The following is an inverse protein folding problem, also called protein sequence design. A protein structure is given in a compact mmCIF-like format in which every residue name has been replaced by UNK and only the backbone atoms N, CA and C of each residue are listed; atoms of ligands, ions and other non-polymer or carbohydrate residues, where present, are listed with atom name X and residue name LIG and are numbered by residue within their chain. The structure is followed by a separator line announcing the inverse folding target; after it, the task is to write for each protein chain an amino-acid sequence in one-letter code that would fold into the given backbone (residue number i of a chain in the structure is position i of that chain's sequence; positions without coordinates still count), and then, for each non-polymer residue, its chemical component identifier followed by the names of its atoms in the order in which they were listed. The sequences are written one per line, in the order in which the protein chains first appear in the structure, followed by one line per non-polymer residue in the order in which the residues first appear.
data_IF_970513050791
#
_entry.id   IF_970513050791
#
_cell.length_a   1.000
_cell.length_b   1.000
_cell.length_c   1.000
_cell.angle_alpha   90.00
_cell.angle_beta   90.00
_cell.angle_gamma   90.00
#
_symmetry.space_group_name_H-M   'P 1'
#
loop_
_entity.id
_entity.type
_entity.pdbx_description
1 polymer ?
#
# COMPACT_ATOMS: atom_id res chain seq x y z
N UNK A 1 64.17 17.54 30.49
CA UNK A 1 63.00 17.89 30.36
C UNK A 1 61.96 17.76 29.64
N UNK A 2 61.35 16.26 30.23
CA UNK A 2 60.78 15.23 29.16
C UNK A 2 58.97 15.87 29.66
N UNK A 3 58.55 16.59 28.84
CA UNK A 3 57.16 16.86 28.01
C UNK A 3 55.87 14.99 28.13
N UNK A 4 55.39 14.56 28.97
CA UNK A 4 54.19 13.18 28.62
C UNK A 4 53.23 13.67 27.61
N UNK A 5 53.02 13.58 26.87
CA UNK A 5 51.94 13.61 26.34
C UNK A 5 50.71 12.04 26.10
N UNK A 6 49.70 12.50 26.91
CA UNK A 6 48.90 11.70 27.50
C UNK A 6 48.09 12.08 25.96
N UNK A 7 47.69 10.63 25.19
CA UNK A 7 46.38 10.40 24.50
C UNK A 7 45.10 10.36 24.65
N UNK A 8 44.58 11.05 24.70
CA UNK A 8 42.97 10.78 25.19
C UNK A 8 42.49 9.89 24.09
N UNK A 9 41.95 8.80 23.75
CA UNK A 9 40.94 7.94 22.79
C UNK A 9 39.59 8.26 23.07
N UNK A 10 38.96 8.82 22.23
CA UNK A 10 37.45 8.85 21.82
C UNK A 10 36.86 7.78 21.09
N UNK A 11 36.22 7.04 22.48
CA UNK A 11 35.93 5.60 22.12
C UNK A 11 34.47 6.06 21.77
N UNK A 12 33.56 6.22 20.03
CA UNK A 12 32.74 6.46 19.29
C UNK A 12 32.18 4.99 19.63
N UNK A 13 31.10 5.00 20.55
CA UNK A 13 29.92 4.00 20.80
C UNK A 13 28.99 4.09 19.52
N UNK A 14 29.08 3.56 18.80
CA UNK A 14 28.05 3.41 17.82
C UNK A 14 26.79 2.24 18.36
N UNK A 15 25.91 3.23 18.44
CA UNK A 15 24.38 2.32 19.20
C UNK A 15 23.91 1.57 17.84
N UNK A 16 24.29 0.48 17.67
CA UNK A 16 23.54 -0.41 16.40
C UNK A 16 21.88 -0.38 16.86
N UNK A 17 21.10 -0.08 16.19
CA UNK A 17 19.63 0.07 15.93
C UNK A 17 19.04 -1.25 15.63
N UNK A 18 18.58 -2.29 16.06
CA UNK A 18 18.31 -3.57 15.81
C UNK A 18 16.81 -3.09 15.47
N UNK A 19 16.65 -3.07 14.10
CA UNK A 19 15.44 -3.54 13.26
C UNK A 19 14.82 -4.88 13.88
N UNK A 20 13.68 -4.51 14.80
CA UNK A 20 13.10 -5.94 15.18
C UNK A 20 11.87 -6.40 14.06
N UNK A 21 12.29 -7.12 12.52
CA UNK A 21 11.42 -7.32 11.64
C UNK A 21 10.94 -7.93 12.33
N UNK A 22 9.29 -7.66 12.91
CA UNK A 22 8.22 -8.28 12.67
C UNK A 22 7.58 -9.01 11.99
N UNK A 23 7.77 -10.01 11.62
CA UNK A 23 7.08 -10.58 10.79
C UNK A 23 5.61 -10.67 10.65
N UNK A 24 4.82 -10.11 10.14
CA UNK A 24 3.74 -10.35 9.82
C UNK A 24 2.99 -11.49 9.22
N UNK A 25 2.49 -12.62 9.94
CA UNK A 25 1.57 -13.24 9.07
C UNK A 25 0.88 -12.95 8.43
N UNK A 26 0.96 -13.43 6.91
CA UNK A 26 -0.51 -12.76 6.27
C UNK A 26 -1.70 -13.74 6.97
N UNK A 27 -2.60 -13.00 6.84
CA UNK A 27 -3.89 -13.87 6.72
C UNK A 27 -3.90 -15.06 6.01
N UNK A 28 -4.47 -16.71 6.47
CA UNK A 28 -4.37 -18.14 5.59
C UNK A 28 -5.45 -17.63 4.51
N UNK A 29 -6.48 -17.15 4.98
CA UNK A 29 -7.40 -16.73 3.81
C UNK A 29 -6.98 -15.57 2.90
N UNK A 30 -5.83 -14.36 3.08
CA UNK A 30 -5.70 -13.31 2.26
C UNK A 30 -6.12 -12.36 2.93
N UNK A 31 -7.44 -12.17 3.84
CA UNK A 31 -8.09 -10.93 4.99
C UNK A 31 -7.70 -10.83 5.28
N UNK A 32 -7.32 -9.27 5.24
CA UNK A 32 -7.09 -8.12 6.01
C UNK A 32 -7.83 -6.72 6.40
N UNK A 33 -8.36 -6.58 7.83
CA UNK A 33 -9.32 -5.38 8.31
C UNK A 33 -9.05 -4.31 8.83
N UNK A 34 -8.21 -3.51 7.75
CA UNK A 34 -7.64 -2.38 8.81
C UNK A 34 -8.89 -0.99 9.15
N UNK A 35 -8.82 -0.92 10.61
CA UNK A 35 -9.62 0.06 11.44
C UNK A 35 -8.66 1.01 12.16
N UNK A 36 -9.03 2.48 11.69
CA UNK A 36 -8.99 3.33 12.33
C UNK A 36 -9.56 4.51 12.56
N UNK A 37 -9.19 5.82 13.48
CA UNK A 37 -10.64 6.62 13.61
C UNK A 37 -10.22 7.53 12.67
N UNK A 38 -10.28 8.93 13.20
CA UNK A 38 -10.67 10.40 11.99
C UNK A 38 -9.15 9.97 11.32
N UNK A 39 -9.33 10.80 9.92
CA UNK A 39 -8.81 11.70 9.09
C UNK A 39 -7.65 12.71 9.85
N UNK A 40 -6.54 12.59 9.52
CA UNK A 40 -5.43 14.37 10.30
C UNK A 40 -5.17 14.81 9.33
N UNK A 41 -5.03 14.07 8.55
CA UNK A 41 -3.87 14.67 7.30
C UNK A 41 -4.48 14.01 5.62
N UNK A 42 -3.87 14.97 4.67
CA UNK A 42 -4.55 14.96 3.37
C UNK A 42 -2.63 15.18 2.47
N UNK A 43 -2.71 14.35 1.56
CA UNK A 43 -1.62 14.88 0.56
C UNK A 43 -2.34 14.78 -0.80
N UNK A 44 -2.23 15.52 -1.99
CA UNK A 44 -2.09 15.09 -3.06
C UNK A 44 -0.95 15.29 -4.10
N UNK A 45 -0.63 14.75 -5.25
CA UNK A 45 0.28 14.62 -5.90
C UNK A 45 -0.21 14.22 -7.58
N UNK A 46 -0.20 15.61 -8.35
CA UNK A 46 -0.74 15.35 -9.49
C UNK A 46 -0.09 15.51 -10.55
N UNK A 47 0.01 14.80 -12.25
CA UNK A 47 0.69 14.84 -12.52
C UNK A 47 -0.30 14.59 -14.54
N UNK A 48 -0.10 15.56 -15.09
CA UNK A 48 -0.61 15.45 -16.09
C UNK A 48 0.46 15.15 -17.89
N UNK A 49 1.39 14.79 -17.21
CA UNK A 49 2.34 14.66 -18.40
C UNK A 49 2.30 13.08 -18.97
N UNK A 50 1.99 12.66 -20.18
CA UNK A 50 2.04 11.20 -20.08
C UNK A 50 3.47 10.40 -19.87
N UNK A 51 3.35 9.57 -19.79
CA UNK A 51 4.25 8.52 -19.13
C UNK A 51 4.17 7.08 -19.32
N UNK A 52 5.53 6.37 -20.55
CA UNK A 52 5.74 5.27 -20.81
C UNK A 52 6.62 4.16 -19.82
N UNK A 53 5.96 2.66 -19.98
CA UNK A 53 7.09 1.97 -18.96
C UNK A 53 7.00 1.01 -20.53
N UNK A 54 7.61 -0.17 -20.78
CA UNK A 54 8.01 -1.75 -20.74
C UNK A 54 8.60 -2.60 -20.30
N UNK A 55 8.62 -1.83 -19.03
CA UNK A 55 9.65 -2.60 -17.99
C UNK A 55 9.12 -3.89 -17.50
N UNK A 56 9.65 -5.31 -17.42
CA UNK A 56 9.38 -6.45 -16.67
C UNK A 56 9.65 -6.38 -14.85
N UNK A 57 9.80 -5.00 -14.68
CA UNK A 57 10.47 -5.12 -13.03
C UNK A 57 9.85 -3.65 -12.38
N UNK A 58 9.61 -3.95 -11.33
CA UNK A 58 8.89 -3.03 -10.77
C UNK A 58 9.48 -1.67 -10.77
N UNK A 59 9.58 -0.36 -11.11
CA UNK A 59 10.03 0.72 -10.91
C UNK A 59 8.94 1.60 -10.57
N UNK A 60 9.30 2.70 -9.90
CA UNK A 60 8.61 4.51 -9.93
C UNK A 60 8.09 4.64 -10.64
N UNK A 61 6.81 5.03 -10.48
CA UNK A 61 5.97 5.88 -11.87
C UNK A 61 6.85 7.13 -11.79
N UNK A 62 7.25 8.08 -12.54
CA UNK A 62 7.90 9.42 -12.26
C UNK A 62 6.81 10.59 -11.90
N UNK A 63 7.45 10.77 -10.91
CA UNK A 63 6.39 11.95 -9.84
C UNK A 63 5.25 11.67 -9.19
N UNK A 64 4.93 10.26 -8.89
CA UNK A 64 3.75 9.84 -8.56
C UNK A 64 4.50 9.08 -7.17
N UNK A 65 5.43 10.18 -6.37
CA UNK A 65 6.15 9.67 -4.74
C UNK A 65 5.55 10.96 -4.00
N UNK A 66 5.86 10.63 -2.63
CA UNK A 66 5.82 11.86 -1.41
C UNK A 66 5.99 10.96 -0.68
N UNK A 67 6.68 12.13 0.97
CA UNK A 67 7.07 11.66 2.35
C UNK A 67 5.98 12.35 2.86
N UNK A 68 5.55 11.55 4.09
CA UNK A 68 4.44 11.78 4.71
C UNK A 68 5.56 11.92 6.32
N UNK A 69 5.10 12.48 7.37
CA UNK A 69 5.69 12.11 8.49
C UNK A 69 4.42 11.92 9.16
N UNK A 70 4.88 10.66 9.92
CA UNK A 70 4.30 10.01 11.18
C UNK A 70 4.25 10.73 12.34
N UNK A 71 4.03 11.16 13.55
CA UNK A 71 4.13 11.60 14.44
C UNK A 71 4.38 10.87 15.05
N UNK A 72 5.69 11.42 16.50
CA UNK A 72 6.08 10.75 17.64
C UNK A 72 5.33 9.53 18.17
N UNK A 73 5.48 8.59 19.04
CA UNK A 73 4.98 7.43 19.90
C UNK A 73 3.56 7.44 19.60
N UNK A 74 3.58 7.10 17.87
CA UNK A 74 1.73 6.79 17.81
C UNK A 74 2.03 5.95 16.17
N UNK A 75 0.33 5.44 16.39
CA UNK A 75 0.31 4.44 14.97
C UNK A 75 -0.76 5.58 14.08
N UNK A 76 -0.26 5.22 12.69
CA UNK A 76 -1.44 5.58 11.78
C UNK A 76 -1.92 4.39 10.64
N UNK A 77 -3.11 4.58 9.81
CA UNK A 77 -3.32 3.79 9.33
C UNK A 77 -2.81 4.95 7.52
N UNK A 78 -2.21 4.38 6.87
CA UNK A 78 -1.81 5.19 5.65
C UNK A 78 -2.94 4.67 4.85
N UNK A 79 -3.95 5.29 4.16
CA UNK A 79 -4.39 5.23 3.08
C UNK A 79 -4.01 5.83 2.17
N UNK A 80 -3.45 4.74 0.74
CA UNK A 80 -3.18 5.30 -0.46
C UNK A 80 -4.17 5.21 -1.72
N UNK A 81 -4.31 6.16 -2.41
CA UNK A 81 -5.33 6.14 -3.88
C UNK A 81 -4.58 6.51 -4.94
N UNK A 82 -4.34 5.97 -5.90
CA UNK A 82 -3.41 6.32 -7.32
C UNK A 82 -4.80 6.48 -8.37
N UNK A 83 -5.55 7.07 -8.79
CA UNK A 83 -6.16 7.28 -9.94
C UNK A 83 -5.65 7.66 -11.30
N UNK A 84 -5.25 7.59 -12.45
CA UNK A 84 -4.79 8.06 -13.86
C UNK A 84 -5.50 7.44 -15.28
N UNK A 85 -5.51 7.99 -15.98
CA UNK A 85 -5.95 7.72 -17.42
C UNK A 85 -4.62 6.96 -17.84
N UNK A 86 -4.46 5.26 -18.27
CA UNK A 86 -4.38 4.60 -18.70
C UNK A 86 -4.49 3.98 -20.12
N UNK A 87 -3.40 3.14 -20.61
CA UNK A 87 -3.63 2.09 -21.68
C UNK A 87 -2.74 1.14 -21.23
N UNK A 88 -3.03 -0.28 -21.18
CA UNK A 88 -1.88 -1.49 -21.69
C UNK A 88 -2.49 -2.31 -22.72
N UNK A 89 -0.66 -1.65 -23.96
CA UNK A 89 -1.20 -2.06 -25.35
C UNK A 89 -0.06 -2.99 -26.03
N UNK A 90 0.13 -3.68 -27.13
CA UNK A 90 0.38 -4.40 -27.46
C UNK A 90 0.54 -6.18 -26.91
N UNK A 91 2.25 -6.50 -26.19
CA UNK A 91 1.87 -7.56 -26.25
C UNK A 91 2.39 -8.71 -26.48
N UNK A 92 1.67 -8.71 -28.25
CA UNK A 92 1.68 -10.14 -28.76
C UNK A 92 0.05 -10.51 -29.50
N UNK A 93 0.08 -11.23 -30.37
CA UNK A 93 -1.48 -11.76 -30.49
C UNK A 93 -1.61 -13.16 -30.01
N UNK A 94 -2.92 -13.51 -29.41
CA UNK A 94 -3.08 -15.13 -28.94
C UNK A 94 -2.87 -14.99 -27.43
N UNK A 95 -3.39 -16.03 -26.94
CA UNK A 95 -3.54 -16.75 -26.04
C UNK A 95 -2.65 -16.51 -24.73
N UNK A 96 -1.28 -17.18 -25.43
CA UNK A 96 0.36 -16.88 -24.60
C UNK A 96 0.53 -15.09 -24.82
N UNK A 97 -0.24 -14.85 -25.62
CA UNK A 97 0.24 -13.42 -25.23
C UNK A 97 -1.08 -12.40 -24.28
N UNK A 98 -1.23 -13.17 -23.89
CA UNK A 98 -2.66 -12.19 -22.73
C UNK A 98 -1.14 -11.88 -21.50
N UNK A 99 -0.75 -10.58 -21.80
CA UNK A 99 -0.17 -9.33 -21.11
C UNK A 99 -1.15 -8.45 -20.27
N UNK A 100 -0.92 -7.85 -18.97
CA UNK A 100 -1.15 -6.79 -18.12
C UNK A 100 0.01 -5.81 -18.01
N UNK A 101 -0.32 -5.03 -17.66
CA UNK A 101 0.11 -3.65 -16.28
C UNK A 101 -0.35 -3.80 -15.03
N UNK A 102 0.89 -3.17 -14.27
CA UNK A 102 0.46 -3.67 -13.03
C UNK A 102 0.79 -2.48 -12.33
N UNK A 103 0.17 -2.07 -11.13
CA UNK A 103 0.51 -0.85 -10.38
C UNK A 103 0.72 -1.68 -8.86
N UNK A 104 1.64 -1.14 -8.23
CA UNK A 104 1.82 -1.38 -6.64
C UNK A 104 1.74 -0.28 -5.85
N UNK A 105 1.92 0.20 -5.11
CA UNK A 105 1.96 1.30 -3.61
C UNK A 105 3.47 0.62 -2.74
N UNK A 106 4.37 1.17 -2.54
CA UNK A 106 5.14 0.78 -1.50
C UNK A 106 4.64 2.33 -0.19
N UNK A 107 4.62 2.08 0.81
CA UNK A 107 4.84 2.44 1.91
C UNK A 107 5.59 2.50 3.08
N UNK A 108 6.69 3.08 3.17
CA UNK A 108 7.66 2.77 4.02
C UNK A 108 8.77 1.96 3.14
N UNK A 109 8.58 1.59 2.06
CA UNK A 109 9.65 0.34 1.25
C UNK A 109 8.76 -0.77 1.42
N UNK A 110 7.85 -1.17 2.19
CA UNK A 110 6.68 -2.50 1.80
C UNK A 110 5.50 -2.17 1.51
N UNK A 111 5.54 -2.89 0.04
CA UNK A 111 4.02 -3.29 -0.43
C UNK A 111 2.92 -2.85 0.84
N UNK A 112 1.67 -1.75 0.11
CA UNK A 112 0.38 -1.42 1.01
C UNK A 112 -0.39 -2.85 0.75
N UNK A 113 -1.47 -2.95 1.68
CA UNK A 113 -1.92 -4.41 1.80
C UNK A 113 -3.37 -3.83 0.47
N UNK A 114 -4.13 -5.09 0.04
CA UNK A 114 -3.33 -6.11 -0.48
C UNK A 114 -1.68 -6.11 -1.57
N UNK A 115 -0.61 -6.93 -0.61
CA UNK A 115 0.15 -6.79 -1.11
C UNK A 115 0.25 -8.13 -2.37
N UNK A 116 -0.34 -7.57 -3.37
CA UNK A 116 -0.39 -8.34 -4.77
C UNK A 116 0.91 -9.05 -5.03
N UNK A 117 1.99 -8.32 -5.41
CA UNK A 117 3.01 -8.49 -6.20
C UNK A 117 3.62 -9.74 -5.91
N UNK A 118 3.39 -10.02 -4.52
CA UNK A 118 4.07 -11.23 -3.70
C UNK A 118 3.23 -12.62 -3.99
N UNK A 119 1.94 -12.64 -4.51
CA UNK A 119 1.27 -13.88 -4.68
C UNK A 119 1.27 -14.14 -6.54
N UNK A 120 2.05 -15.23 -6.34
CA UNK A 120 2.71 -15.51 -7.84
C UNK A 120 0.99 -16.07 -8.18
N UNK A 121 0.77 -16.55 -9.48
CA UNK A 121 1.00 -15.58 -10.81
C UNK A 121 0.31 -14.21 -10.85
N UNK A 122 -1.42 -14.64 -10.06
CA UNK A 122 -2.27 -13.44 -10.33
C UNK A 122 -1.63 -12.11 -9.60
N UNK A 123 -1.51 -11.79 -9.97
CA UNK A 123 -1.08 -10.15 -10.11
C UNK A 123 -2.02 -8.94 -9.62
N UNK A 124 -1.58 -7.84 -9.13
CA UNK A 124 -2.75 -6.54 -9.65
C UNK A 124 -2.32 -6.04 -10.70
N UNK A 125 -3.59 -6.57 -12.00
CA UNK A 125 -3.68 -5.73 -12.94
C UNK A 125 -4.11 -4.52 -13.05
N UNK A 126 -3.75 -3.82 -13.42
CA UNK A 126 -4.40 -2.46 -13.67
C UNK A 126 -5.20 -2.27 -14.48
N UNK A 127 -4.97 -2.92 -15.78
CA UNK A 127 -5.33 -2.62 -17.23
C UNK A 127 -4.46 -4.14 -18.06
N UNK A 128 -4.95 -4.53 -18.99
CA UNK A 128 -4.85 -5.63 -19.93
C UNK A 128 -4.39 -5.67 -21.07
N UNK A 129 -3.85 -6.30 -21.76
CA UNK A 129 -3.69 -6.01 -23.44
C UNK A 129 -4.88 -6.93 -24.43
N UNK A 130 -5.90 -7.47 -23.16
CA UNK A 130 -7.32 -8.17 -23.92
C UNK A 130 -6.72 -8.91 -25.15
N UNK A 131 -5.27 -9.63 -24.67
CA UNK A 131 -4.48 -10.78 -26.02
C UNK A 131 -4.19 -9.88 -26.78
N UNK A 132 -3.71 -8.66 -26.65
CA UNK A 132 -3.30 -8.24 -27.77
C UNK A 132 -4.27 -7.04 -28.83
N UNK A 133 -5.12 -7.25 -28.66
CA UNK A 133 -6.59 -6.47 -28.86
C UNK A 133 -6.19 -4.82 -28.69
N UNK A 134 -6.18 -4.63 -27.43
CA UNK A 134 -5.87 -3.30 -26.91
C UNK A 134 -4.87 -2.62 -28.29
N UNK A 135 -5.28 -1.13 -28.51
CA UNK A 135 -4.44 -0.40 -29.30
C UNK A 135 -3.94 1.07 -28.61
N UNK A 136 -3.57 2.03 -28.83
CA UNK A 136 -2.95 2.88 -28.27
C UNK A 136 -4.09 4.00 -28.42
N UNK A 137 -5.10 3.56 -28.90
CA UNK A 137 -6.46 4.24 -28.15
C UNK A 137 -7.56 3.83 -27.47
N UNK A 138 -7.44 3.02 -26.71
CA UNK A 138 -7.88 2.20 -26.00
C UNK A 138 -7.97 3.05 -24.09
N UNK A 139 -7.70 4.19 -24.43
CA UNK A 139 -7.38 4.65 -23.20
C UNK A 139 -8.64 4.56 -22.26
N UNK A 140 -8.89 4.68 -20.99
CA UNK A 140 -9.38 4.44 -19.87
C UNK A 140 -8.84 4.71 -18.42
N UNK A 141 -9.93 5.69 -17.71
CA UNK A 141 -9.80 5.76 -16.23
C UNK A 141 -9.87 4.50 -15.15
N UNK A 142 -8.78 4.34 -14.54
CA UNK A 142 -8.64 3.47 -13.37
C UNK A 142 -8.36 4.22 -12.22
N UNK A 143 -8.51 3.69 -11.13
CA UNK A 143 -8.07 3.81 -9.61
C UNK A 143 -8.12 2.74 -8.66
N UNK A 144 -7.14 2.61 -8.07
CA UNK A 144 -6.98 1.51 -6.94
C UNK A 144 -7.04 2.07 -5.42
N UNK A 145 -6.85 1.36 -4.39
CA UNK A 145 -6.36 1.95 -3.37
C UNK A 145 -5.37 1.00 -2.64
N UNK A 146 -4.53 1.27 -1.66
CA UNK A 146 -3.17 0.50 -0.75
C UNK A 146 -3.47 1.25 0.77
N UNK A 147 -3.25 0.29 1.22
CA UNK A 147 -3.21 0.59 2.85
C UNK A 147 -2.13 -0.03 3.65
N UNK A 148 -2.01 0.77 4.91
CA UNK A 148 -0.80 -0.19 5.43
C UNK A 148 -0.91 1.07 7.49
N UNK A 149 -0.49 -0.27 8.25
CA UNK A 149 -0.32 0.09 9.67
C UNK A 149 0.80 0.86 9.59
N UNK A 150 1.16 2.18 9.85
CA UNK A 150 2.54 2.84 10.19
C UNK A 150 2.68 3.10 11.93
N UNK A 151 3.68 2.60 12.52
CA UNK A 151 4.03 2.88 13.99
C UNK A 151 5.23 3.62 13.97
N UNK A 152 5.57 4.21 14.60
CA UNK A 152 6.32 5.21 14.91
C UNK A 152 6.35 5.00 16.89
N UNK A 153 7.42 4.48 16.50
CA UNK A 153 8.00 4.16 18.15
C UNK A 153 8.73 5.44 19.20
N UNK A 154 9.42 6.32 18.10
CA UNK A 154 10.62 7.46 18.57
C UNK A 154 10.06 8.86 18.87
N UNK A 155 10.76 9.19 19.54
CA UNK A 155 9.91 10.61 20.21
C UNK A 155 10.04 11.38 19.23
N UNK A 156 10.78 11.31 17.85
CA UNK A 156 10.53 12.52 16.53
C UNK A 156 9.66 11.81 15.62
N UNK A 157 9.18 13.27 14.71
CA UNK A 157 8.67 12.42 13.68
C UNK A 157 9.45 11.78 12.38
N UNK A 158 8.48 10.59 12.43
CA UNK A 158 9.15 9.14 11.21
C UNK A 158 8.83 9.41 9.48
N UNK A 159 9.43 10.20 9.02
CA UNK A 159 9.47 9.58 7.43
C UNK A 159 9.50 8.62 6.71
N UNK A 160 7.70 8.58 6.18
CA UNK A 160 7.15 7.31 5.29
C UNK A 160 7.85 8.07 4.16
N UNK A 161 8.13 6.79 3.43
CA UNK A 161 7.91 7.21 1.58
C UNK A 161 7.01 6.74 0.64
N UNK A 162 6.27 7.69 0.67
CA UNK A 162 4.99 6.97 -0.25
C UNK A 162 5.41 6.82 -1.82
N UNK A 163 5.29 5.46 -2.64
CA UNK A 163 5.38 5.97 -3.71
C UNK A 163 4.57 4.71 -4.79
N UNK A 164 3.81 4.76 -6.30
CA UNK A 164 3.27 4.45 -7.19
C UNK A 164 4.55 3.47 -7.75
N UNK A 165 4.30 2.45 -8.14
CA UNK A 165 4.88 1.68 -9.16
C UNK A 165 4.55 1.03 -10.17
N UNK A 166 5.10 0.79 -11.38
CA UNK A 166 4.69 0.33 -12.37
C UNK A 166 5.41 -1.10 -12.84
N UNK A 167 4.62 -1.83 -13.50
CA UNK A 167 5.64 -3.00 -14.84
C UNK A 167 4.66 -3.36 -15.52
N UNK A 168 5.00 -4.10 -16.89
CA UNK A 168 4.36 -4.80 -17.64
C UNK A 168 4.52 -6.91 -17.29
N UNK A 169 3.77 -7.34 -17.50
CA UNK A 169 4.43 -8.93 -18.26
C UNK A 169 4.56 -8.94 -19.21
N UNK A 170 5.24 -10.25 -19.25
CA UNK A 170 5.97 -10.65 -20.61
C UNK A 170 6.01 -11.93 -21.11
N UNK A 171 4.92 -12.84 -21.31
CA UNK A 171 5.05 -14.01 -21.26
C UNK A 171 5.07 -14.63 -22.53
N UNK A 172 5.10 -13.69 -23.88
CA UNK A 172 5.36 -14.45 -24.78
C UNK A 172 5.92 -13.08 -26.06
N UNK A 173 6.76 -12.74 -26.84
CA UNK A 173 6.79 -12.15 -27.89
C UNK A 173 7.12 -10.23 -27.11
N UNK A 174 6.61 -9.60 -27.29
CA UNK A 174 6.87 -8.16 -27.36
C UNK A 174 6.14 -7.68 -26.41
N UNK A 175 7.02 -7.15 -24.92
CA UNK A 175 6.36 -6.44 -23.86
C UNK A 175 5.48 -5.52 -24.33
N UNK A 176 4.11 -5.59 -23.45
CA UNK A 176 3.20 -4.12 -24.09
C UNK A 176 3.88 -2.98 -23.17
N UNK A 177 3.67 -1.66 -24.07
CA UNK A 177 3.74 -0.59 -23.53
C UNK A 177 2.58 -0.04 -22.27
N UNK A 178 2.63 0.12 -21.11
CA UNK A 178 2.42 0.63 -20.14
C UNK A 178 2.12 2.36 -20.09
N UNK A 179 1.09 2.80 -20.32
CA UNK A 179 0.85 4.25 -20.71
C UNK A 179 -0.01 5.08 -19.41
N UNK A 180 0.75 6.03 -19.21
CA UNK A 180 -0.30 6.69 -17.98
C UNK A 180 -0.15 7.71 -18.35
N UNK A 181 -1.63 8.83 -18.03
CA UNK A 181 -0.95 10.33 -18.04
C UNK A 181 -2.40 10.83 -16.94
N UNK A 182 -2.54 12.11 -16.81
CA UNK A 182 -3.30 12.87 -16.20
C UNK A 182 -3.73 11.45 -14.72
N UNK A 183 -2.68 12.11 -13.34
CA UNK A 183 -2.88 11.01 -12.38
C UNK A 183 -2.79 11.69 -11.34
N UNK A 184 -2.99 11.15 -10.16
CA UNK A 184 -3.43 11.87 -8.99
C UNK A 184 -2.93 10.39 -7.53
N UNK A 185 -1.79 10.96 -6.93
CA UNK A 185 -1.44 10.27 -5.97
C UNK A 185 -1.92 10.90 -4.72
N UNK A 186 -3.37 10.42 -3.99
CA UNK A 186 -3.40 10.51 -2.93
C UNK A 186 -3.09 10.03 -1.67
N UNK A 187 -2.56 10.64 -0.63
CA UNK A 187 -2.00 10.03 0.86
C UNK A 187 -3.06 10.36 1.71
N UNK A 188 -3.68 9.69 2.41
CA UNK A 188 -4.04 10.34 3.82
C UNK A 188 -3.60 9.52 4.96
N UNK A 189 -3.82 10.27 6.30
CA UNK A 189 -3.17 9.47 7.49
C UNK A 189 -4.77 9.96 8.49
N UNK A 190 -4.89 8.45 9.17
CA UNK A 190 -6.02 8.25 10.23
C UNK A 190 -5.38 7.66 11.59
N UNK A 191 -6.17 8.52 12.88
CA UNK A 191 -5.21 7.98 13.91
C UNK A 191 -5.35 6.80 14.35
N UNK A 192 -4.28 6.05 15.21
CA UNK A 192 -4.76 4.54 15.47
C UNK A 192 -4.70 3.89 14.54
N UNK A 193 -4.50 2.69 14.39
CA UNK A 193 -4.26 1.46 13.35
C UNK A 193 -4.52 0.10 14.14
N UNK A 194 -5.48 -0.50 13.68
CA UNK A 194 -5.39 -2.12 14.12
C UNK A 194 -5.13 -2.74 12.55
N UNK A 195 -5.16 -3.89 12.67
CA UNK A 195 -5.28 -5.22 11.57
C UNK A 195 -5.46 -6.39 12.32
N UNK A 196 -6.66 -6.67 11.77
CA UNK A 196 -7.16 -7.98 12.25
C UNK A 196 -7.52 -8.99 10.86
N UNK A 197 -6.71 -10.49 10.90
CA UNK A 197 -7.29 -11.45 10.04
C UNK A 197 -8.12 -11.97 10.37
N UNK A 198 -9.54 -12.15 9.69
CA UNK A 198 -10.58 -13.32 10.22
C UNK A 198 -9.82 -14.73 10.65
N UNK A 199 -9.76 -14.59 11.82
CA UNK A 199 -9.97 -16.24 11.55
C UNK A 199 -10.91 -16.72 11.20
N UNK A 200 -9.93 -17.90 10.30
CA UNK A 200 -11.32 -18.59 9.16
C UNK A 200 -12.10 -19.13 10.10
N UNK A 201 -13.38 -19.63 9.85
CA UNK A 201 -14.33 -19.56 11.01
C UNK A 201 -14.17 -21.12 10.99
N UNK A 202 -13.14 -21.83 12.25
CA UNK A 202 -13.24 -23.11 12.89
C UNK A 202 -14.72 -22.62 13.55
N UNK A 203 -15.87 -23.89 13.26
CA UNK A 203 -16.98 -23.95 13.69
C UNK A 203 -18.24 -22.98 14.55
N UNK A 204 -18.71 -22.26 13.95
CA UNK A 204 -19.60 -21.64 14.68
C UNK A 204 -20.62 -22.70 15.11
N UNK A 205 -19.98 -22.90 16.49
CA UNK A 205 -20.94 -23.78 17.28
C UNK A 205 -21.35 -23.65 18.06
N UNK A 206 -22.45 -22.59 17.91
CA UNK A 206 -23.75 -22.22 18.18
C UNK A 206 -24.20 -23.01 19.72
N UNK A 207 -23.73 -22.90 20.39
CA UNK A 207 -24.11 -23.27 22.19
C UNK A 207 -23.55 -22.48 23.14
N UNK A 208 -24.66 -21.85 23.57
CA UNK A 208 -24.23 -21.39 25.62
C UNK A 208 -23.27 -20.72 25.70
N UNK A 209 -23.93 -18.95 26.11
CA UNK A 209 -23.51 -18.52 26.56
C UNK A 209 -24.16 -17.19 26.81
N UNK A 210 -25.15 -17.20 27.69
CA UNK A 210 -26.26 -16.11 27.84
C UNK A 210 -25.71 -14.88 27.95
N UNK A 211 -26.18 -13.62 26.89
CA UNK A 211 -25.75 -12.78 27.28
C UNK A 211 -27.07 -11.63 27.99
N UNK A 212 -26.88 -11.96 29.17
CA UNK A 212 -27.27 -10.85 30.32
C UNK A 212 -27.74 -9.96 29.95
N UNK A 213 -29.25 -9.22 29.05
CA UNK A 213 -30.03 -7.87 28.42
C UNK A 213 -29.76 -7.16 29.71
N UNK A 214 -29.30 -6.31 30.17
CA UNK A 214 -29.77 -4.98 31.47
C UNK A 214 -30.39 -4.29 30.45
N UNK A 215 -31.79 -4.69 30.71
CA UNK A 215 -32.95 -3.40 30.27
C UNK A 215 -32.34 -1.38 30.71
N UNK A 216 -33.15 -1.33 29.60
CA UNK A 216 -33.46 -0.05 30.04
C UNK A 216 -34.45 0.74 28.92
N UNK A 217 -35.57 0.78 29.05
CA UNK A 217 -37.17 1.07 28.77
C UNK A 217 -37.10 2.09 28.12
N UNK A 218 -37.12 2.54 27.25
CA UNK A 218 -37.53 4.10 26.74
C UNK A 218 -39.25 4.14 26.83
N UNK A 219 -39.57 5.75 27.66
CA UNK A 219 -40.68 5.54 27.52
C UNK A 219 -41.29 6.02 26.25
N UNK A 220 -42.49 5.35 25.66
CA UNK A 220 -43.48 5.88 24.38
C UNK A 220 -44.48 7.07 24.47
N UNK A 221 -44.18 8.32 23.54
CA UNK A 221 -44.97 9.29 23.89
C UNK A 221 -46.11 8.80 23.54
N UNK A 222 -47.01 9.64 23.87
CA UNK A 222 -48.69 9.59 24.24
C UNK A 222 -49.40 11.15 23.71
N UNK A 223 -49.87 11.09 22.45
CA UNK A 223 -51.08 11.88 22.52
C UNK A 223 -51.14 13.48 23.06
N UNK A 224 -50.48 14.65 22.32
CA UNK A 224 -51.65 15.38 22.19
C UNK A 224 -51.48 16.49 21.15
#
# INVERSE_FOLDING_TARGET
MSRNIQNLSLSFLVAASALVCHSVSRAADGIEIFTSGAHFFKRVVTNTNPQTTSTEKFEEVPGANTTIFVPPQSAVLVNVGFDAEGRCSGGGTGAAAANWCELSVTIGGVEGSPQASTFGPDTYAYDSTNQGAETIGSWEAHAFSRHRCVRNETNSPLPVRVAVNWKVTNFAGTAPEFWLDDSALVVEMSRGCSVDTPVGSAGINATTGAAKRLGGAAPSPSQQ
#
